data_IF_222039050200
#
_entry.id   IF_222039050200
#
_cell.length_a   1.000
_cell.length_b   1.000
_cell.length_c   1.000
_cell.angle_alpha   90.00
_cell.angle_beta   90.00
_cell.angle_gamma   90.00
#
_symmetry.space_group_name_H-M   'P 1'
#
loop_
_entity.id
_entity.type
_entity.pdbx_description
1 polymer ?
#
# COMPACT_ATOMS: atom_id res chain seq x y z
N UNK A 1 8.06 -19.45 -4.79
CA UNK A 1 9.15 -19.15 -3.34
C UNK A 1 10.17 -20.23 -3.60
N UNK A 2 9.61 -21.70 -4.05
CA UNK A 2 10.57 -23.09 -3.99
C UNK A 2 11.66 -22.49 -5.04
N UNK A 3 11.56 -22.18 -6.22
CA UNK A 3 12.68 -21.91 -7.29
C UNK A 3 13.78 -20.70 -7.30
N UNK A 4 13.51 -19.51 -6.23
CA UNK A 4 13.93 -19.10 -5.96
C UNK A 4 15.30 -18.90 -4.76
N UNK A 5 14.55 -20.16 -4.05
CA UNK A 5 15.52 -19.96 -2.52
C UNK A 5 16.50 -21.13 -3.43
N UNK A 6 16.29 -22.09 -4.13
CA UNK A 6 17.46 -22.93 -5.19
C UNK A 6 18.14 -22.46 -5.78
N UNK A 7 18.13 -20.89 -6.30
CA UNK A 7 18.87 -19.97 -6.78
C UNK A 7 19.89 -19.50 -5.56
N UNK A 8 19.66 -19.65 -4.25
CA UNK A 8 20.03 -18.73 -3.47
C UNK A 8 19.24 -17.15 -2.82
N UNK A 9 17.95 -17.08 -3.18
CA UNK A 9 17.83 -16.18 -3.54
C UNK A 9 16.40 -16.18 -2.31
N UNK A 10 16.30 -16.43 -1.36
CA UNK A 10 15.52 -16.61 -0.11
C UNK A 10 13.96 -15.24 0.37
N UNK A 11 13.51 -15.08 -0.75
CA UNK A 11 12.69 -14.28 -0.74
C UNK A 11 11.27 -14.51 0.44
N UNK A 12 11.17 -15.67 0.46
CA UNK A 12 9.91 -15.87 1.26
C UNK A 12 10.23 -15.62 2.52
N UNK A 13 11.26 -15.46 3.08
CA UNK A 13 12.07 -14.78 4.53
C UNK A 13 11.88 -13.44 4.69
N UNK A 14 11.74 -12.76 3.57
CA UNK A 14 11.80 -11.12 3.40
C UNK A 14 10.31 -10.75 3.50
N UNK A 15 9.15 -11.52 3.10
CA UNK A 15 8.10 -11.33 3.08
C UNK A 15 7.75 -11.83 4.57
N UNK A 16 7.64 -12.98 5.10
CA UNK A 16 7.87 -13.53 6.40
C UNK A 16 7.85 -12.48 7.50
N UNK A 17 9.56 -12.08 7.92
CA UNK A 17 10.21 -10.99 8.54
C UNK A 17 8.82 -9.80 8.30
N UNK A 18 8.37 -9.10 7.55
CA UNK A 18 7.51 -8.28 7.23
C UNK A 18 6.22 -8.48 7.74
N UNK A 19 5.90 -9.96 8.08
CA UNK A 19 4.20 -10.24 8.20
C UNK A 19 3.19 -10.14 7.14
N UNK A 20 4.17 -10.63 5.76
CA UNK A 20 3.25 -10.22 4.59
C UNK A 20 2.46 -11.64 4.15
N UNK A 21 2.56 -12.50 5.09
CA UNK A 21 1.94 -13.92 4.64
C UNK A 21 0.55 -13.94 4.92
N UNK A 22 -0.40 -13.48 5.57
CA UNK A 22 -1.26 -13.23 6.12
C UNK A 22 -1.98 -12.72 4.02
N UNK A 23 -1.27 -11.86 3.63
CA UNK A 23 -1.43 -11.03 2.79
C UNK A 23 -1.75 -12.23 1.45
N UNK A 24 -0.55 -13.40 1.55
CA UNK A 24 -0.84 -14.39 0.04
C UNK A 24 -1.96 -15.23 0.48
N UNK A 25 -2.29 -15.83 1.61
CA UNK A 25 -3.38 -16.19 2.75
C UNK A 25 -4.86 -15.61 1.45
N UNK A 26 -4.76 -14.51 1.82
CA UNK A 26 -6.34 -13.73 0.96
C UNK A 26 -6.03 -13.98 -0.77
N UNK A 27 -4.91 -14.00 -0.94
CA UNK A 27 -4.85 -13.94 -2.37
C UNK A 27 -5.20 -14.81 -2.82
N UNK A 28 -5.46 -16.27 -2.36
CA UNK A 28 -5.68 -17.41 -2.93
C UNK A 28 -7.36 -18.07 -2.96
N UNK A 29 -7.98 -16.63 -1.88
CA UNK A 29 -9.55 -16.51 -1.71
C UNK A 29 -10.17 -16.82 -2.69
N UNK A 30 -11.47 -16.72 -2.80
CA UNK A 30 -12.34 -15.92 -4.24
C UNK A 30 -12.42 -14.66 -4.18
N UNK A 31 -11.90 -14.25 -5.59
CA UNK A 31 -12.33 -12.80 -5.53
C UNK A 31 -13.62 -12.53 -6.22
N UNK A 32 -14.32 -11.89 -5.52
CA UNK A 32 -15.57 -11.38 -6.30
C UNK A 32 -15.48 -10.00 -7.11
N UNK A 33 -15.08 -10.26 -8.41
CA UNK A 33 -14.65 -8.90 -9.72
C UNK A 33 -15.81 -7.92 -9.88
N UNK A 34 -16.96 -8.68 -9.56
CA UNK A 34 -18.42 -7.29 -9.80
C UNK A 34 -18.32 -6.42 -8.37
N UNK A 35 -18.14 -7.31 -7.73
CA UNK A 35 -18.76 -5.88 -6.09
C UNK A 35 -17.00 -5.41 -5.96
N UNK A 36 -16.01 -5.78 -6.44
CA UNK A 36 -14.67 -5.07 -6.34
C UNK A 36 -15.26 -3.33 -7.21
N UNK A 37 -15.47 -4.20 -8.78
CA UNK A 37 -15.65 -3.15 -9.75
C UNK A 37 -16.87 -2.41 -9.22
N UNK A 38 -17.57 -2.78 -8.83
CA UNK A 38 -19.00 -2.05 -8.60
C UNK A 38 -18.59 -0.61 -7.03
N UNK A 39 -17.64 -1.43 -6.04
CA UNK A 39 -16.97 -0.83 -4.98
C UNK A 39 -15.99 -0.09 -5.02
N UNK A 40 -15.10 0.20 -6.26
CA UNK A 40 -14.60 1.53 -6.42
C UNK A 40 -14.99 2.16 -7.65
N UNK A 41 -15.64 2.22 -8.36
CA UNK A 41 -16.70 3.17 -9.29
C UNK A 41 -17.59 4.07 -7.96
N UNK A 42 -17.66 3.18 -6.78
CA UNK A 42 -18.71 4.31 -6.08
C UNK A 42 -17.97 4.27 -4.98
N UNK A 43 -16.98 4.30 -4.53
CA UNK A 43 -15.90 5.21 -3.89
C UNK A 43 -15.47 6.64 -3.98
N UNK A 44 -15.78 7.10 -2.60
CA UNK A 44 -15.20 8.40 -2.33
C UNK A 44 -13.99 8.08 -1.33
N UNK A 45 -13.00 8.91 -1.55
CA UNK A 45 -11.80 9.25 -0.43
C UNK A 45 -12.25 10.54 0.16
N UNK A 46 -12.10 9.99 1.57
CA UNK A 46 -12.49 11.20 2.91
C UNK A 46 -11.20 11.35 3.52
N UNK A 47 -10.51 12.47 3.29
CA UNK A 47 -9.82 12.77 3.98
C UNK A 47 -10.04 13.89 5.48
N UNK A 48 -8.98 14.42 6.35
CA UNK A 48 -9.70 15.12 7.21
C UNK A 48 -9.94 16.48 6.56
N UNK A 49 -9.65 16.98 5.27
CA UNK A 49 -9.74 18.15 4.74
C UNK A 49 -11.27 18.16 3.83
N UNK A 50 -12.28 17.00 3.54
CA UNK A 50 -13.04 16.57 3.42
C UNK A 50 -13.73 16.63 3.96
N UNK A 51 -13.37 15.78 5.71
CA UNK A 51 -14.00 16.16 6.70
C UNK A 51 -14.27 17.20 7.23
N UNK A 52 -13.65 17.75 7.29
CA UNK A 52 -13.14 19.14 7.95
C UNK A 52 -14.45 19.95 6.90
N UNK A 53 -14.49 20.11 5.59
CA UNK A 53 -15.42 20.70 4.90
C UNK A 53 -16.76 20.15 4.92
N UNK A 54 -17.15 18.68 5.73
CA UNK A 54 -18.06 17.97 5.21
C UNK A 54 -19.14 18.91 6.98
N UNK A 55 -18.05 19.15 8.16
CA UNK A 55 -18.19 19.46 9.31
C UNK A 55 -19.21 20.84 9.09
N UNK A 56 -17.73 22.17 8.15
CA UNK A 56 -18.21 23.47 8.36
C UNK A 56 -19.08 23.36 7.49
N UNK A 57 -19.99 22.68 6.44
CA UNK A 57 -21.00 23.11 5.65
C UNK A 57 -22.62 22.99 6.41
N UNK A 58 -22.22 22.10 7.50
CA UNK A 58 -23.52 21.62 8.12
C UNK A 58 -23.55 22.53 9.42
N UNK A 59 -22.27 23.39 9.47
CA UNK A 59 -22.30 24.34 10.58
C UNK A 59 -22.99 25.34 9.95
N UNK A 60 -22.67 25.71 8.67
CA UNK A 60 -23.19 26.81 8.23
C UNK A 60 -24.54 27.01 7.60
N UNK A 61 -25.14 25.88 7.43
CA UNK A 61 -26.62 25.18 7.52
C UNK A 61 -27.68 25.82 8.69
N UNK A 62 -27.29 25.70 9.41
CA UNK A 62 -27.48 26.43 10.62
C UNK A 62 -26.60 27.03 11.69
N UNK A 63 -26.51 28.25 11.84
CA UNK A 63 -25.20 28.52 12.71
C UNK A 63 -25.71 28.87 13.96
N UNK A 64 -26.21 29.40 14.10
CA UNK A 64 -27.25 29.44 15.90
C UNK A 64 -26.79 28.21 16.39
N UNK A 65 -27.61 27.33 15.91
CA UNK A 65 -27.84 25.96 16.73
C UNK A 65 -26.70 24.95 16.62
N UNK A 66 -25.69 25.17 15.31
CA UNK A 66 -24.43 24.26 15.29
C UNK A 66 -23.68 24.38 15.49
N UNK A 67 -23.30 25.71 15.92
CA UNK A 67 -21.72 26.65 16.20
C UNK A 67 -21.17 25.60 17.60
N UNK A 68 -20.04 25.33 17.99
CA UNK A 68 -19.63 24.96 18.78
C UNK A 68 -19.95 23.42 19.12
N UNK A 69 -21.16 22.52 18.41
CA UNK A 69 -21.50 21.18 18.41
C UNK A 69 -20.16 20.28 17.64
N UNK A 70 -20.11 18.74 18.53
CA UNK A 70 -18.76 18.33 17.89
C UNK A 70 -19.28 17.38 16.51
N UNK A 71 -18.90 17.15 16.17
CA UNK A 71 -19.07 15.81 14.65
C UNK A 71 -20.56 15.49 14.77
N UNK A 72 -20.34 14.30 16.12
CA UNK A 72 -21.67 13.04 16.70
C UNK A 72 -22.75 14.07 16.85
N UNK A 73 -22.68 15.20 17.47
CA UNK A 73 -23.88 16.13 17.96
C UNK A 73 -24.62 16.66 16.69
N UNK A 74 -23.75 16.95 15.69
CA UNK A 74 -24.48 17.20 14.08
C UNK A 74 -24.86 16.06 13.66
N UNK A 75 -24.70 14.74 14.10
CA UNK A 75 -25.40 13.58 13.03
C UNK A 75 -23.86 13.15 12.55
N UNK A 76 -22.89 13.63 12.08
CA UNK A 76 -21.75 13.33 11.39
C UNK A 76 -21.07 12.25 12.09
N UNK A 77 -20.41 11.44 11.21
CA UNK A 77 -19.68 10.70 11.85
C UNK A 77 -18.08 10.55 12.36
N UNK A 78 -17.84 10.17 13.52
CA UNK A 78 -16.35 10.40 13.46
C UNK A 78 -15.53 10.56 12.68
N UNK A 79 -14.83 10.84 12.41
CA UNK A 79 -13.47 11.43 11.59
C UNK A 79 -12.10 10.96 12.35
N UNK A 80 -11.28 9.74 12.11
CA UNK A 80 -10.55 9.10 12.72
C UNK A 80 -8.91 9.01 12.18
N UNK A 81 -9.34 9.08 11.11
CA UNK A 81 -8.35 8.53 10.13
C UNK A 81 -8.90 8.80 8.54
N UNK A 82 -7.98 8.81 7.79
CA UNK A 82 -8.04 8.34 5.71
C UNK A 82 -9.32 7.18 5.61
N UNK A 83 -10.29 7.68 5.48
CA UNK A 83 -11.75 6.51 5.04
C UNK A 83 -11.61 5.96 3.18
N UNK A 84 -12.11 5.29 2.90
CA UNK A 84 -12.45 5.13 1.42
C UNK A 84 -14.02 4.42 1.55
N UNK A 85 -15.14 5.22 1.66
CA UNK A 85 -16.02 5.11 1.69
C UNK A 85 -16.82 4.42 0.70
N UNK A 86 -17.52 3.37 0.79
CA UNK A 86 -18.51 3.09 -1.02
C UNK A 86 -19.54 2.39 -0.71
N UNK A 87 -20.50 3.26 -1.13
CA UNK A 87 -22.29 2.24 -0.70
C UNK A 87 -22.47 1.15 -2.10
N UNK A 88 -21.42 -0.15 -1.83
CA UNK A 88 -21.91 -1.10 -2.62
C UNK A 88 -22.44 -2.27 -2.21
N UNK A 89 -24.08 -2.72 -3.20
CA UNK A 89 -24.83 -3.81 -2.82
C UNK A 89 -26.11 -3.49 -1.86
N UNK A 90 -25.96 -2.46 -1.70
CA UNK A 90 -27.20 -1.53 -0.65
C UNK A 90 -26.68 -1.67 0.68
N UNK A 91 -24.61 -1.51 0.72
CA UNK A 91 -24.48 -1.58 2.07
C UNK A 91 -23.37 -0.46 2.37
N UNK A 92 -22.84 -0.08 3.20
CA UNK A 92 -21.72 1.18 3.17
C UNK A 92 -20.77 0.51 3.51
N UNK A 93 -19.85 -0.18 2.89
CA UNK A 93 -18.17 -0.15 3.12
C UNK A 93 -17.67 0.93 3.54
N UNK A 94 -16.92 0.69 4.74
CA UNK A 94 -15.80 1.63 5.31
C UNK A 94 -14.36 0.88 4.84
N UNK A 95 -13.17 1.33 4.68
CA UNK A 95 -11.78 0.60 4.85
C UNK A 95 -11.17 1.94 5.02
N UNK A 96 -10.62 1.45 6.42
CA UNK A 96 -9.34 2.78 6.85
C UNK A 96 -8.11 1.99 6.92
N UNK A 97 -7.09 2.27 7.23
CA UNK A 97 -5.53 1.88 7.18
C UNK A 97 -5.40 0.62 8.29
N UNK A 98 -6.30 1.39 9.42
CA UNK A 98 -6.76 -0.09 10.60
C UNK A 98 -7.04 -1.17 10.26
N UNK A 99 -8.17 -1.24 9.30
CA UNK A 99 -8.77 -2.28 8.82
C UNK A 99 -8.34 -3.28 7.65
N UNK A 100 -6.96 -2.43 7.18
CA UNK A 100 -5.96 -2.97 6.34
C UNK A 100 -5.01 -3.74 7.29
N UNK A 101 -4.56 -3.11 7.82
CA UNK A 101 -3.59 -3.63 9.49
C UNK A 101 -4.20 -4.79 10.39
N UNK A 102 -5.55 -5.14 10.32
CA UNK A 102 -5.99 -5.85 11.23
C UNK A 102 -6.46 -7.09 10.56
N UNK A 103 -6.29 -6.68 8.98
CA UNK A 103 -6.82 -8.06 8.09
C UNK A 103 -5.71 -8.86 7.96
N UNK A 104 -4.57 -7.90 7.40
CA UNK A 104 -3.16 -8.55 7.12
C UNK A 104 -3.13 -9.12 8.37
N UNK A 105 -3.12 -8.99 10.01
CA UNK A 105 -2.40 -9.40 11.08
C UNK A 105 -1.09 -8.55 11.27
N UNK A 106 -0.54 -7.07 10.51
CA UNK A 106 0.55 -6.48 11.03
C UNK A 106 0.05 -5.10 12.18
N UNK A 107 1.18 -4.47 12.55
CA UNK A 107 1.12 -3.36 13.22
C UNK A 107 0.83 -2.39 12.41
N UNK A 108 -0.36 -1.37 12.85
CA UNK A 108 -0.71 -0.49 12.21
C UNK A 108 0.58 0.67 12.28
N UNK A 109 1.28 0.45 11.78
CA UNK A 109 2.80 1.30 11.72
C UNK A 109 3.50 0.97 11.11
N UNK A 110 4.51 1.57 10.24
CA UNK A 110 5.43 1.04 9.24
C UNK A 110 5.98 3.15 9.27
N UNK A 111 7.29 2.66 8.09
CA UNK A 111 8.07 3.82 7.32
C UNK A 111 8.08 3.57 6.14
N UNK A 112 6.98 4.45 5.71
CA UNK A 112 6.84 5.41 4.46
C UNK A 112 8.33 5.84 3.73
N UNK A 113 9.20 4.73 3.19
CA UNK A 113 10.09 5.13 2.73
C UNK A 113 9.87 5.64 0.94
N UNK A 114 9.71 7.10 1.50
CA UNK A 114 9.79 7.67 -0.41
C UNK A 114 11.12 7.73 -0.74
N UNK A 115 11.13 6.69 -1.78
CA UNK A 115 12.52 6.89 -2.71
C UNK A 115 12.18 8.41 -3.25
N UNK A 116 13.17 9.01 -3.21
CA UNK A 116 13.58 10.21 -4.42
C UNK A 116 14.58 9.89 -4.87
N UNK A 117 14.36 10.70 -6.12
CA UNK A 117 15.57 10.45 -7.10
C UNK A 117 17.29 10.73 -6.63
N UNK A 118 17.28 11.91 -5.43
CA UNK A 118 18.64 11.90 -4.72
C UNK A 118 18.82 10.95 -3.82
N UNK A 119 18.09 10.09 -3.35
CA UNK A 119 18.41 9.20 -2.45
C UNK A 119 18.34 7.83 -2.85
N UNK A 120 17.92 7.67 -4.13
CA UNK A 120 18.55 6.34 -5.05
C UNK A 120 20.06 6.89 -5.14
N UNK A 121 20.41 7.75 -5.52
CA UNK A 121 22.05 8.29 -5.63
C UNK A 121 22.92 7.83 -4.84
N UNK A 122 22.36 8.12 -3.55
CA UNK A 122 23.35 7.52 -2.08
C UNK A 122 22.97 6.50 -1.31
N UNK A 123 22.19 5.60 -2.23
CA UNK A 123 22.10 4.54 -1.76
C UNK A 123 23.36 3.23 -2.00
N UNK A 124 23.86 2.89 -0.93
CA UNK A 124 24.97 1.51 -0.74
C UNK A 124 24.81 0.68 -1.58
N UNK A 125 23.14 0.25 -2.34
CA UNK A 125 23.33 -0.43 -3.83
C UNK A 125 23.72 -0.02 -4.93
N UNK A 126 24.09 1.54 -4.95
CA UNK A 126 24.26 2.14 -6.49
C UNK A 126 25.98 1.76 -6.85
N UNK A 127 26.79 2.02 -5.80
CA UNK A 127 28.12 1.46 -5.45
C UNK A 127 28.36 0.30 -5.82
N UNK A 128 27.56 -1.07 -5.37
CA UNK A 128 27.55 -2.08 -5.46
C UNK A 128 27.29 -2.42 -6.69
N UNK A 129 26.20 -2.44 -7.19
CA UNK A 129 25.28 -2.70 -8.39
C UNK A 129 26.56 -2.24 -9.75
N UNK A 130 27.24 -0.66 -9.06
CA UNK A 130 27.87 -0.34 -10.37
C UNK A 130 29.70 -0.78 -10.37
N UNK A 131 29.50 -1.52 -9.71
CA UNK A 131 31.32 -2.38 -8.81
C UNK A 131 30.59 -3.62 -9.81
N UNK A 132 29.81 -4.32 -9.57
CA UNK A 132 28.95 -5.35 -10.42
C UNK A 132 29.17 -5.44 -11.91
N UNK A 133 28.48 -4.47 -12.14
CA UNK A 133 28.02 -4.25 -13.91
C UNK A 133 28.90 -3.74 -14.84
N UNK A 134 29.87 -2.35 -14.03
CA UNK A 134 30.84 -1.81 -15.00
C UNK A 134 32.63 -2.05 -14.81
N UNK A 135 32.65 -2.63 -13.03
CA UNK A 135 34.12 -2.74 -13.05
C UNK A 135 34.80 -3.85 -12.89
N UNK A 136 33.69 -4.95 -12.57
CA UNK A 136 33.93 -5.65 -11.98
C UNK A 136 33.44 -7.24 -13.05
N UNK A 137 32.98 -6.43 -14.44
CA UNK A 137 32.52 -7.25 -15.16
C UNK A 137 33.05 -8.67 -15.55
N UNK A 138 33.99 -8.52 -15.94
CA UNK A 138 34.97 -9.79 -16.19
C UNK A 138 35.14 -10.58 -15.35
N UNK A 139 34.20 -10.41 -14.10
CA UNK A 139 35.13 -11.49 -12.74
C UNK A 139 34.16 -12.44 -12.54
N UNK A 140 32.51 -12.12 -12.42
CA UNK A 140 31.54 -12.66 -12.80
C UNK A 140 31.32 -12.97 -14.13
N UNK A 141 30.92 -15.13 -14.59
CA UNK A 141 30.56 -15.05 -16.20
C UNK A 141 28.73 -14.08 -16.46
N UNK A 142 28.68 -13.41 -17.02
CA UNK A 142 27.85 -12.49 -17.21
C UNK A 142 26.93 -13.44 -17.93
N UNK A 143 25.80 -13.20 -18.05
CA UNK A 143 24.86 -14.14 -19.07
C UNK A 143 24.86 -13.24 -20.49
N UNK A 144 25.58 -12.08 -20.78
CA UNK A 144 25.34 -11.51 -21.93
C UNK A 144 25.46 -12.65 -22.77
N UNK A 145 24.41 -11.92 -23.71
CA UNK A 145 24.62 -12.71 -25.51
C UNK A 145 26.53 -13.07 -26.22
N UNK A 146 27.08 -11.98 -25.76
CA UNK A 146 28.35 -11.45 -25.69
C UNK A 146 29.41 -12.88 -25.41
N UNK A 147 28.97 -12.77 -24.25
CA UNK A 147 29.94 -14.15 -23.16
C UNK A 147 29.53 -15.77 -23.16
N UNK A 148 28.44 -15.66 -24.00
CA UNK A 148 28.22 -17.20 -24.35
C UNK A 148 28.80 -17.85 -25.23
N UNK A 149 29.28 -19.14 -25.02
CA UNK A 149 30.29 -19.49 -25.85
C UNK A 149 29.35 -20.38 -26.85
N UNK A 150 30.18 -19.91 -28.24
CA UNK A 150 29.12 -20.44 -29.47
C UNK A 150 28.67 -21.83 -28.92
N UNK A 151 27.56 -22.07 -28.88
CA UNK A 151 26.70 -23.44 -28.89
C UNK A 151 27.02 -24.52 -30.15
N UNK A 152 28.28 -25.36 -29.74
CA UNK A 152 28.76 -26.87 -30.41
C UNK A 152 27.75 -27.61 -30.89
#
# INVERSE_FOLDING_TARGET
>A
FESLRANGFDVKKLFQDQGWLGYFDILNGPVYTQLVKDFWKRCDIITQEEADKEYNNKVAENPEKNRGKSRTELGLREFTETEIRSGCTGYEVTITQSTIAELLRIPNKGIFKTFTPSTGRKSDYVDRIAQRCYIKEDAEPSNKVSDMKPIQ
#
